data_IF_097068777944
#
_entry.id   IF_097068777944
#
_cell.length_a   1.000
_cell.length_b   1.000
_cell.length_c   1.000
_cell.angle_alpha   90.00
_cell.angle_beta   90.00
_cell.angle_gamma   90.00
#
_symmetry.space_group_name_H-M   'P 1'
#
loop_
_entity.id
_entity.type
_entity.pdbx_description
1 polymer ?
#
# COMPACT_ATOMS: atom_id res chain seq x y z
N UNK A 1 21.31 -20.58 -11.43
CA UNK A 1 21.56 -20.21 -9.87
C UNK A 1 20.83 -18.56 -9.93
N UNK A 2 19.52 -19.21 -9.33
CA UNK A 2 18.53 -17.90 -8.63
C UNK A 2 19.30 -17.71 -7.22
N UNK A 3 19.69 -16.76 -7.14
CA UNK A 3 19.74 -16.30 -5.89
C UNK A 3 19.27 -14.66 -5.35
N UNK A 4 18.10 -14.84 -4.56
CA UNK A 4 17.77 -13.86 -3.29
C UNK A 4 16.51 -12.70 -4.47
N UNK A 5 15.87 -13.62 -4.26
CA UNK A 5 14.17 -13.20 -3.64
C UNK A 5 13.55 -13.78 -3.00
N UNK A 6 13.80 -14.87 -2.03
CA UNK A 6 12.92 -15.22 -1.33
C UNK A 6 12.33 -13.91 0.10
N UNK A 7 11.28 -13.18 -0.84
CA UNK A 7 10.07 -12.64 -0.37
C UNK A 7 9.81 -13.21 0.97
N UNK A 8 9.53 -12.62 2.18
CA UNK A 8 9.22 -13.12 3.34
C UNK A 8 7.67 -12.69 3.20
N UNK A 9 7.26 -14.30 3.15
CA UNK A 9 6.05 -14.43 3.40
C UNK A 9 5.12 -14.32 4.80
N UNK A 10 4.13 -14.01 4.42
CA UNK A 10 3.40 -13.38 5.63
C UNK A 10 3.30 -14.45 6.46
N UNK A 11 2.96 -15.64 6.09
CA UNK A 11 2.41 -16.96 7.24
C UNK A 11 3.88 -16.99 7.56
N UNK A 12 5.34 -17.24 6.98
CA UNK A 12 6.46 -17.67 7.42
C UNK A 12 6.74 -16.67 8.82
N UNK A 13 6.58 -15.14 8.76
CA UNK A 13 6.69 -14.06 9.19
C UNK A 13 5.79 -14.57 10.86
N UNK A 14 4.63 -14.83 10.31
CA UNK A 14 3.92 -14.83 11.37
C UNK A 14 4.26 -16.52 12.21
N UNK A 15 4.68 -17.64 11.81
CA UNK A 15 5.44 -18.33 12.59
C UNK A 15 6.72 -18.39 13.38
N UNK A 16 7.13 -17.01 12.75
CA UNK A 16 8.45 -16.32 13.25
C UNK A 16 8.52 -15.29 14.49
N UNK A 17 7.75 -14.53 14.25
CA UNK A 17 7.06 -13.41 15.68
C UNK A 17 5.81 -13.55 16.54
N UNK A 18 4.98 -14.88 15.83
CA UNK A 18 3.55 -14.36 16.51
C UNK A 18 2.91 -13.61 16.78
N UNK A 19 2.60 -13.34 17.81
CA UNK A 19 1.83 -11.96 18.67
C UNK A 19 2.41 -10.32 18.92
N UNK A 20 3.77 -11.07 18.15
CA UNK A 20 4.23 -9.22 17.96
C UNK A 20 3.97 -8.83 16.43
N UNK A 21 3.22 -9.27 15.65
CA UNK A 21 2.45 -8.66 14.57
C UNK A 21 1.28 -8.18 14.69
N UNK A 22 1.05 -7.35 14.17
CA UNK A 22 -0.40 -6.45 13.24
C UNK A 22 -0.96 -7.57 11.99
N UNK A 23 -1.61 -8.17 12.33
CA UNK A 23 -2.18 -9.09 10.57
C UNK A 23 -3.37 -7.85 10.77
N UNK A 24 -3.29 -7.86 9.56
CA UNK A 24 -4.65 -6.70 9.11
C UNK A 24 -6.09 -8.01 8.60
N UNK A 25 -7.06 -6.92 8.71
CA UNK A 25 -7.88 -8.07 8.65
C UNK A 25 -8.33 -8.16 6.87
N UNK A 26 -8.83 -9.61 6.37
CA UNK A 26 -8.95 -9.53 4.99
C UNK A 26 -10.39 -8.44 4.91
N UNK A 27 -10.15 -8.22 3.25
CA UNK A 27 -10.63 -7.44 2.48
C UNK A 27 -10.01 -6.58 1.78
N UNK A 28 -8.87 -6.50 1.25
CA UNK A 28 -7.78 -6.04 0.42
C UNK A 28 -8.06 -7.20 -0.80
N UNK A 29 -8.04 -6.77 -1.81
CA UNK A 29 -7.44 -7.51 -3.31
C UNK A 29 -5.87 -7.11 -3.96
N UNK A 30 -5.20 -8.17 -4.36
CA UNK A 30 -4.17 -7.77 -5.77
C UNK A 30 -4.52 -7.29 -6.53
N UNK A 31 -3.82 -5.70 -7.28
CA UNK A 31 -4.27 -5.24 -8.22
C UNK A 31 -2.43 -5.01 -9.21
N UNK A 32 -1.62 -4.67 -8.02
CA UNK A 32 -0.05 -4.60 -8.71
C UNK A 32 0.12 -6.03 -9.30
N UNK A 33 1.34 -5.80 -10.37
CA UNK A 33 2.19 -6.95 -10.88
C UNK A 33 2.80 -7.76 -10.12
N UNK A 34 3.73 -7.10 -8.97
CA UNK A 34 4.59 -7.13 -8.04
C UNK A 34 3.45 -7.98 -6.75
N UNK A 35 3.34 -9.90 -6.10
CA UNK A 35 2.52 -9.74 -6.22
C UNK A 35 2.30 -10.18 -4.32
N UNK A 36 3.71 -10.06 -3.78
CA UNK A 36 4.36 -9.59 -3.16
C UNK A 36 5.45 -8.83 -2.92
N UNK A 37 5.26 -7.88 -1.44
CA UNK A 37 5.91 -6.48 -1.97
C UNK A 37 5.94 -6.25 -0.30
N UNK A 38 7.21 -5.24 0.32
CA UNK A 38 7.37 -5.26 1.75
C UNK A 38 8.36 -4.04 1.95
N UNK A 39 8.15 -2.87 2.68
CA UNK A 39 9.20 -2.02 2.66
C UNK A 39 8.24 -1.02 3.80
N UNK A 40 9.16 -0.14 4.62
CA UNK A 40 9.25 1.28 5.48
C UNK A 40 7.56 1.71 5.23
N UNK A 41 6.71 1.76 5.91
CA UNK A 41 5.37 2.34 5.83
C UNK A 41 5.57 4.13 5.63
N UNK A 42 5.29 4.88 4.53
CA UNK A 42 5.00 6.31 4.49
C UNK A 42 3.48 6.29 4.68
N UNK A 43 2.81 7.39 5.49
CA UNK A 43 1.36 7.36 5.71
C UNK A 43 0.68 8.50 5.03
N UNK A 44 -0.45 8.39 4.50
CA UNK A 44 -1.81 9.29 4.07
C UNK A 44 -2.90 9.37 4.54
N UNK A 45 -3.57 10.18 5.47
CA UNK A 45 -4.99 10.72 5.58
C UNK A 45 -5.58 11.36 4.40
N UNK A 46 -6.38 10.60 3.88
CA UNK A 46 -7.26 11.84 3.31
C UNK A 46 -8.97 11.15 2.16
N UNK A 47 -9.60 11.74 2.30
CA UNK A 47 -10.96 11.08 1.92
C UNK A 47 -11.43 12.27 0.66
N UNK A 48 -11.38 10.57 -0.24
CA UNK A 48 -12.01 11.15 -1.81
C UNK A 48 -11.11 12.26 -2.18
N UNK A 49 -10.11 12.49 -2.00
CA UNK A 49 -8.80 13.44 -2.47
C UNK A 49 -7.70 12.95 -2.96
N UNK A 50 -7.37 12.98 -3.82
CA UNK A 50 -5.26 12.69 -4.19
C UNK A 50 -4.96 13.32 -4.53
N UNK A 51 -5.16 14.16 -3.99
CA UNK A 51 -3.86 15.33 -4.12
C UNK A 51 -2.51 15.52 -3.52
N UNK A 52 -2.72 14.71 -2.36
CA UNK A 52 -1.55 14.63 -1.50
C UNK A 52 -1.05 13.18 -2.09
N UNK A 53 -1.84 12.35 -2.51
CA UNK A 53 -1.40 10.80 -3.18
C UNK A 53 -0.23 11.28 -4.17
N UNK A 54 -0.88 12.12 -5.14
CA UNK A 54 0.44 12.30 -6.18
C UNK A 54 1.35 13.49 -5.85
N UNK A 55 1.33 14.23 -4.70
CA UNK A 55 2.79 14.83 -4.09
C UNK A 55 3.23 13.88 -3.33
N UNK A 56 3.14 12.67 -2.85
CA UNK A 56 3.66 11.74 -2.21
C UNK A 56 4.87 10.47 -3.07
N UNK A 57 3.90 10.33 -3.96
CA UNK A 57 4.80 9.74 -5.05
C UNK A 57 5.22 10.23 -5.85
N UNK A 58 5.47 11.69 -6.15
CA UNK A 58 6.29 12.28 -6.86
C UNK A 58 7.03 12.51 -6.11
N UNK A 59 7.95 12.52 -4.87
CA UNK A 59 8.81 11.90 -3.96
C UNK A 59 9.75 10.31 -4.09
N UNK A 60 10.88 10.69 -3.60
CA UNK A 60 11.62 9.21 -3.67
C UNK A 60 11.04 8.43 -2.69
N UNK A 61 10.69 7.15 -3.22
CA UNK A 61 9.99 5.87 -2.53
C UNK A 61 11.37 5.14 -1.69
N UNK A 62 12.45 4.67 -2.62
CA UNK A 62 13.41 4.27 -1.87
C UNK A 62 12.72 2.70 -0.95
N UNK A 63 12.29 2.37 -1.97
CA UNK A 63 11.62 1.13 -1.72
C UNK A 63 10.70 0.95 -0.35
N UNK A 64 10.07 2.15 -0.16
CA UNK A 64 8.65 2.29 0.64
C UNK A 64 7.48 1.78 0.67
N UNK A 65 6.18 1.78 1.40
CA UNK A 65 5.24 1.13 0.91
C UNK A 65 3.93 2.49 1.65
N UNK A 66 3.73 3.03 0.43
CA UNK A 66 2.23 3.90 0.50
C UNK A 66 1.31 3.62 1.02
N UNK A 67 0.65 3.65 2.74
CA UNK A 67 -0.70 3.53 3.22
C UNK A 67 -1.55 4.73 2.88
N UNK A 68 -2.35 4.33 2.52
CA UNK A 68 -3.51 5.37 2.17
C UNK A 68 -4.55 4.95 2.85
N UNK A 69 -5.08 5.98 4.26
CA UNK A 69 -6.41 5.80 4.82
C UNK A 69 -7.57 6.68 3.59
N UNK A 70 -8.15 6.30 2.75
CA UNK A 70 -9.07 6.67 2.37
C UNK A 70 -10.67 7.06 2.86
N UNK A 71 -10.60 6.57 3.91
CA UNK A 71 -11.67 5.98 4.73
C UNK A 71 -12.70 5.16 4.14
N UNK A 72 -12.08 4.45 3.64
CA UNK A 72 -12.47 3.09 3.27
C UNK A 72 -14.14 3.03 1.62
N UNK A 73 -14.03 4.83 1.55
CA UNK A 73 -14.66 4.84 0.49
C UNK A 73 -14.77 4.42 -0.97
N UNK A 74 -15.91 3.65 -0.93
CA UNK A 74 -16.10 2.75 -2.49
C UNK A 74 -16.53 3.74 -3.79
N UNK A 75 -16.36 5.36 -3.29
CA UNK A 75 -17.19 6.00 -4.13
C UNK A 75 -16.56 6.73 -5.27
N UNK A 76 -15.45 6.89 -5.18
CA UNK A 76 -14.20 7.00 -6.16
C UNK A 76 -12.85 6.01 -5.75
N UNK A 77 -12.14 6.41 -7.09
CA UNK A 77 -10.59 5.98 -7.02
C UNK A 77 -9.29 6.79 -6.60
N UNK A 78 -8.96 6.54 -5.54
CA UNK A 78 -7.26 7.31 -5.11
C UNK A 78 -6.20 7.00 -5.39
N UNK A 79 -6.03 5.70 -6.49
CA UNK A 79 -4.81 5.52 -7.29
C UNK A 79 -5.61 5.18 -8.82
N UNK A 80 -4.92 5.40 -9.71
CA UNK A 80 -4.99 5.05 -11.15
C UNK A 80 -3.62 4.99 -11.42
N UNK A 81 -3.56 4.44 -13.52
CA UNK A 81 -2.07 3.86 -13.51
C UNK A 81 -1.06 4.96 -13.35
N UNK A 82 -1.56 6.10 -14.04
CA UNK A 82 -0.51 8.04 -13.91
C UNK A 82 0.06 7.95 -12.21
N UNK A 83 -0.39 7.52 -11.56
CA UNK A 83 -0.28 7.66 -10.36
C UNK A 83 1.29 6.31 -9.79
N UNK A 84 0.40 5.08 -10.22
CA UNK A 84 1.03 3.84 -9.92
C UNK A 84 2.49 3.92 -10.78
N UNK A 85 2.26 4.29 -12.28
CA UNK A 85 3.59 4.48 -12.48
C UNK A 85 4.28 5.65 -12.25
N UNK A 86 4.07 6.42 -11.36
CA UNK A 86 4.57 7.33 -11.12
C UNK A 86 5.40 6.74 -9.66
N UNK A 87 5.03 5.71 -8.94
CA UNK A 87 5.20 5.23 -7.72
C UNK A 87 6.49 4.03 -7.94
N UNK A 88 6.32 3.42 -9.36
CA UNK A 88 7.10 2.28 -10.18
C UNK A 88 8.54 3.66 -10.49
N UNK A 89 8.31 4.70 -11.20
CA UNK A 89 9.22 5.63 -11.59
C UNK A 89 9.98 6.37 -10.46
N UNK A 90 9.45 6.84 -9.39
CA UNK A 90 10.11 6.91 -8.17
C UNK A 90 10.81 5.49 -6.64
N UNK A 91 10.64 4.50 -7.33
CA UNK A 91 11.00 3.45 -6.49
C UNK A 91 10.37 3.01 -5.42
N UNK A 92 9.29 3.43 -5.64
CA UNK A 92 8.19 2.61 -4.39
C UNK A 92 8.07 1.28 -4.16
N UNK A 93 8.02 0.51 -3.47
CA UNK A 93 7.73 -0.99 -3.50
C UNK A 93 6.30 -1.20 -3.45
N UNK A 94 5.52 -0.67 -3.19
CA UNK A 94 4.13 -0.35 -2.96
C UNK A 94 3.08 0.09 -2.67
N UNK A 95 1.69 0.14 -2.76
CA UNK A 95 0.58 1.29 -2.64
C UNK A 95 -0.51 0.14 -1.83
N UNK A 96 -0.46 0.19 -0.18
CA UNK A 96 -1.66 -0.15 0.68
C UNK A 96 -3.21 1.01 0.37
N UNK A 97 -4.35 0.87 -0.40
CA UNK A 97 -5.01 1.61 -0.65
C UNK A 97 -6.72 1.22 0.36
N UNK A 98 -6.79 2.05 1.91
CA UNK A 98 -8.39 1.64 2.48
C UNK A 98 -9.36 2.58 1.27
N UNK A 99 -9.58 1.87 0.13
CA UNK A 99 -10.29 2.51 -0.71
C UNK A 99 -10.33 1.68 -1.70
N UNK A 100 -10.63 2.82 -3.15
CA UNK A 100 -11.01 2.37 -4.26
C UNK A 100 -9.39 2.72 -5.21
N UNK A 101 -9.45 1.87 -6.13
CA UNK A 101 -8.36 1.84 -7.65
C UNK A 101 -8.98 2.38 -8.44
N UNK A 102 -8.75 2.83 -9.97
CA UNK A 102 -9.23 2.34 -10.95
C UNK A 102 -7.66 1.78 -12.13
N UNK A 103 -7.98 1.32 -13.28
CA UNK A 103 -7.28 1.27 -14.20
C UNK A 103 -6.47 0.24 -14.05
N UNK A 104 -7.04 -1.17 -13.34
CA UNK A 104 -6.71 -2.35 -12.67
C UNK A 104 -6.08 -3.11 -13.48
N UNK A 105 -6.75 -3.29 -14.73
CA UNK A 105 -5.26 -3.91 -16.04
C UNK A 105 -4.33 -3.20 -15.93
N UNK A 106 -3.98 -2.30 -16.16
CA UNK A 106 -3.11 -1.47 -16.39
C UNK A 106 -1.86 -1.54 -15.17
N UNK A 107 -2.20 -1.53 -13.96
CA UNK A 107 -1.58 -1.35 -12.37
C UNK A 107 -1.26 -2.79 -12.31
N UNK A 108 -1.71 -4.11 -12.81
CA UNK A 108 -1.47 -5.31 -12.84
C UNK A 108 -0.51 -5.48 -14.18
N UNK A 109 -0.23 -5.04 -14.65
CA UNK A 109 0.80 -5.01 -15.52
C UNK A 109 2.25 -4.16 -14.91
N UNK A 110 2.10 -3.40 -14.22
CA UNK A 110 3.28 -2.88 -13.63
C UNK A 110 4.29 -3.08 -12.25
N UNK A 111 5.38 -3.28 -12.57
CA UNK A 111 6.48 -3.59 -11.22
C UNK A 111 6.33 -2.63 -10.08
N UNK A 112 5.20 -2.86 -9.31
CA UNK A 112 4.50 -2.25 -7.99
C UNK A 112 3.16 -3.17 -7.53
N UNK A 113 3.70 -3.28 -5.80
CA UNK A 113 3.04 -4.23 -4.97
C UNK A 113 1.72 -2.68 -5.14
N UNK A 114 0.62 -2.92 -5.35
CA UNK A 114 -1.02 -2.78 -5.08
C UNK A 114 -1.95 -3.25 -4.63
N UNK A 115 -2.49 -2.93 -3.45
CA UNK A 115 -3.75 -3.82 -2.98
C UNK A 115 -4.65 -2.92 -2.70
N UNK A 116 -5.98 -2.97 -2.78
CA UNK A 116 -7.07 -1.82 -2.55
C UNK A 116 -8.16 -2.98 -2.11
N UNK A 117 -8.92 -2.05 -1.67
CA UNK A 117 -10.76 -3.05 -1.43
C UNK A 117 -11.30 -3.21 -2.37
N UNK A 118 -11.50 -2.10 -3.57
CA UNK A 118 -11.93 -2.36 -4.80
C UNK A 118 -11.18 -1.26 -5.47
N UNK A 119 -12.55 -1.87 -6.86
CA UNK A 119 -12.25 -0.60 -8.20
C UNK A 119 -13.55 0.25 -8.28
N UNK A 120 -13.04 1.72 -8.65
CA UNK A 120 -14.31 2.55 -9.19
C UNK A 120 -13.73 3.28 -9.82
N UNK A 121 -14.73 3.45 -11.41
CA UNK A 121 -13.99 3.93 -12.54
C UNK A 121 -13.52 5.85 -11.74
N UNK A 122 -14.75 6.04 -10.97
CA UNK A 122 -14.97 7.63 -10.89
C UNK A 122 -13.77 8.02 -10.11
N UNK A 123 -12.91 9.28 -10.85
CA UNK A 123 -11.86 10.25 -10.03
C UNK A 123 -11.99 10.68 -8.83
N UNK A 124 -11.01 10.40 -7.88
CA UNK A 124 -11.56 12.02 -6.62
C UNK A 124 -11.24 13.29 -6.94
N UNK A 125 -11.82 14.18 -5.86
CA UNK A 125 -11.29 15.35 -6.45
C UNK A 125 -9.86 15.64 -6.08
N UNK A 126 -9.46 17.52 -6.60
CA UNK A 126 -8.13 17.48 -5.95
C UNK A 126 -8.08 18.83 -5.26
N UNK A 127 -8.82 18.77 -3.82
CA UNK A 127 -8.77 19.98 -3.06
C UNK A 127 -7.50 20.79 -2.26
N UNK A 128 -6.72 19.60 -2.52
CA UNK A 128 -5.01 19.37 -1.75
C UNK A 128 -5.24 19.19 -0.04
N UNK A 129 -6.48 18.13 0.08
CA UNK A 129 -6.84 18.08 1.55
C UNK A 129 -6.29 16.62 2.05
N UNK A 130 -5.96 16.44 3.52
CA UNK A 130 -5.41 15.15 4.16
C UNK A 130 -4.40 15.96 5.06
N UNK A 131 -3.41 14.69 5.40
CA UNK A 131 -2.97 14.61 6.74
C UNK A 131 -1.47 13.65 6.34
N UNK A 132 -0.47 14.30 5.73
CA UNK A 132 0.93 13.17 5.89
C UNK A 132 1.66 12.62 6.76
N UNK A 133 2.27 11.20 6.97
CA UNK A 133 2.73 10.86 8.08
C UNK A 133 1.81 10.69 9.20
N UNK A 134 1.10 10.71 9.26
CA UNK A 134 0.12 10.42 10.34
C UNK A 134 -0.01 9.41 11.07
N UNK A 135 -0.54 8.70 11.87
CA UNK A 135 -1.09 6.88 12.14
C UNK A 135 -2.60 7.32 11.29
N UNK A 136 -2.24 6.01 11.43
CA UNK A 136 -3.47 5.68 10.46
C UNK A 136 -3.95 4.04 10.98
N UNK A 137 -5.48 4.28 11.30
CA UNK A 137 -6.19 2.90 11.51
C UNK A 137 -7.22 2.23 11.14
N UNK A 138 -7.18 1.02 10.36
CA UNK A 138 -8.36 0.58 9.51
C UNK A 138 -7.70 -1.32 9.84
N UNK A 139 -8.91 -1.82 9.08
CA UNK A 139 -8.83 -3.19 9.19
C UNK A 139 -7.94 -3.94 10.49
N UNK A 140 -8.61 -3.19 11.76
CA UNK A 140 -7.86 -3.89 12.73
C UNK A 140 -6.32 -3.67 13.03
N UNK A 141 -5.50 -2.71 12.15
CA UNK A 141 -3.68 -2.73 12.08
C UNK A 141 -3.85 -1.04 12.63
N UNK A 142 -3.00 -0.97 13.37
CA UNK A 142 -2.63 0.52 13.54
C UNK A 142 -0.96 0.95 12.44
N UNK A 143 -1.05 1.59 11.32
CA UNK A 143 -0.04 1.77 10.63
C UNK A 143 0.61 2.92 10.87
N UNK A 144 1.99 2.69 11.25
CA UNK A 144 2.78 4.14 11.77
C UNK A 144 3.85 4.45 10.61
N UNK A 145 4.26 5.83 10.28
CA UNK A 145 5.60 6.02 9.41
C UNK A 145 6.55 5.68 10.22
N UNK A 146 7.61 4.68 9.18
CA UNK A 146 8.66 3.92 9.78
C UNK A 146 8.64 2.64 10.21
N UNK A 147 7.53 2.01 10.39
CA UNK A 147 6.95 0.73 10.92
C UNK A 147 7.31 -0.05 9.50
N UNK A 148 7.30 -1.49 9.20
CA UNK A 148 7.47 -2.00 7.98
C UNK A 148 5.85 -2.82 8.08
N UNK A 149 5.45 -2.70 6.10
CA UNK A 149 4.06 -3.61 5.95
C UNK A 149 5.03 -4.40 5.06
N UNK A 150 4.39 -5.66 4.91
CA UNK A 150 5.19 -7.14 4.48
C UNK A 150 3.28 -7.65 3.83
N UNK A 151 3.38 -7.72 2.49
CA UNK A 151 2.31 -7.80 1.92
C UNK A 151 1.90 -9.35 0.94
N UNK A 152 1.44 -10.27 0.60
CA UNK A 152 1.56 -11.41 -0.39
C UNK A 152 -0.08 -12.11 -0.38
N UNK A 153 0.11 -13.12 -1.28
CA UNK A 153 -2.04 -13.33 -1.36
C UNK A 153 -2.26 -13.72 -0.71
N UNK A 154 -1.39 -14.39 0.73
CA UNK A 154 -2.35 -13.98 2.06
C UNK A 154 -2.71 -13.28 2.91
N UNK A 155 -2.10 -12.34 2.88
CA UNK A 155 -2.20 -10.82 3.22
C UNK A 155 -1.56 -9.92 3.60
N UNK A 156 -1.69 -9.06 4.75
CA UNK A 156 -0.55 -7.86 4.89
C UNK A 156 -0.70 -8.16 6.60
N UNK A 157 0.69 -7.55 7.00
CA UNK A 157 1.12 -8.15 7.88
C UNK A 157 2.17 -6.26 8.79
N UNK A 158 2.10 -5.79 9.50
CA UNK A 158 2.68 -5.17 10.01
C UNK A 158 3.76 -5.12 11.44
N UNK A 159 4.74 -4.95 11.45
CA UNK A 159 6.55 -5.35 12.29
C UNK A 159 6.60 -3.81 12.39
N UNK A 160 7.07 -3.46 13.81
CA UNK A 160 7.93 -2.45 14.33
C UNK A 160 9.22 -1.83 13.82
N UNK A 161 10.11 -2.85 13.17
CA UNK A 161 10.90 -2.80 12.43
C UNK A 161 11.07 -3.89 11.31
N UNK A 162 12.12 -3.70 10.61
CA UNK A 162 12.14 -5.05 9.36
C UNK A 162 12.94 -6.35 9.63
N UNK A 163 11.90 -7.09 9.64
CA UNK A 163 12.47 -8.64 9.78
C UNK A 163 13.71 -8.83 9.22
N UNK A 164 14.59 -9.53 10.14
CA UNK A 164 16.04 -9.43 9.58
C UNK A 164 16.49 -11.08 9.82
#
# INVERSE_FOLDING_TARGET
MYQEKAGMKTADLYDLHEEKLQICNPGFRHYGGDRGFHGPIATLKCFEDNSLVREELDQAGQGRVLVIDGGGSLRCAMLGDILAQKAVDNGWAGVLVNGCIRDAAEIGEMSLGVMALATNPRKSVKQGKGDKGVEVNFSGVTFRPGEWLYADEDGIVVLARAAT
#
